data_IF_323452537986
#
_entry.id   IF_323452537986
#
_cell.length_a   1.000
_cell.length_b   1.000
_cell.length_c   1.000
_cell.angle_alpha   90.00
_cell.angle_beta   90.00
_cell.angle_gamma   90.00
#
_symmetry.space_group_name_H-M   'P 1'
#
loop_
_entity.id
_entity.type
_entity.pdbx_description
1 polymer ?
#
# COMPACT_ATOMS: atom_id res chain seq x y z
N UNK A 1 -5.14 -67.39 -19.94
CA UNK A 1 -5.96 -68.09 -20.40
C UNK A 1 -7.42 -67.01 -19.15
N UNK A 2 -8.02 -66.36 -19.07
CA UNK A 2 -9.17 -66.04 -20.62
C UNK A 2 -10.45 -67.06 -20.46
N UNK A 3 -11.76 -66.49 -20.19
CA UNK A 3 -12.37 -65.15 -20.20
C UNK A 3 -13.88 -65.11 -19.51
N UNK A 4 -13.89 -64.14 -18.98
CA UNK A 4 -15.29 -63.57 -19.24
C UNK A 4 -16.26 -62.91 -17.47
N UNK A 5 -16.67 -61.70 -17.78
CA UNK A 5 -17.05 -61.29 -18.38
C UNK A 5 -18.56 -60.30 -18.55
N UNK A 6 -18.79 -59.01 -18.23
CA UNK A 6 -20.03 -58.52 -18.36
C UNK A 6 -20.01 -57.19 -17.78
N UNK A 7 -20.65 -55.86 -18.49
CA UNK A 7 -20.64 -54.71 -18.48
C UNK A 7 -21.36 -53.82 -17.33
N UNK A 8 -21.57 -52.71 -17.03
CA UNK A 8 -22.39 -52.16 -16.13
C UNK A 8 -21.96 -50.32 -15.79
N UNK A 9 -22.25 -49.41 -16.40
CA UNK A 9 -21.69 -47.99 -16.64
C UNK A 9 -22.51 -47.37 -15.32
N UNK A 10 -21.80 -45.66 -14.70
CA UNK A 10 -22.22 -45.55 -14.15
C UNK A 10 -23.47 -44.74 -13.92
N UNK A 11 -24.49 -44.44 -12.82
CA UNK A 11 -25.75 -43.88 -12.73
C UNK A 11 -26.10 -42.35 -12.92
N UNK A 12 -26.55 -41.97 -14.52
CA UNK A 12 -26.83 -40.63 -14.37
C UNK A 12 -27.94 -40.10 -13.44
N UNK A 13 -27.83 -38.93 -12.56
CA UNK A 13 -29.34 -38.33 -11.90
C UNK A 13 -29.75 -37.39 -12.36
N UNK A 14 -31.25 -38.09 -13.44
CA UNK A 14 -32.01 -37.26 -14.61
C UNK A 14 -32.81 -36.22 -13.48
N UNK A 15 -33.23 -35.27 -13.09
CA UNK A 15 -34.51 -34.28 -12.22
C UNK A 15 -35.14 -33.50 -13.85
N UNK A 16 -36.30 -34.01 -13.85
CA UNK A 16 -36.91 -33.23 -15.03
C UNK A 16 -37.58 -31.92 -14.48
N UNK A 17 -37.31 -31.34 -15.58
CA UNK A 17 -37.81 -29.70 -15.71
C UNK A 17 -39.08 -29.50 -15.87
N UNK A 18 -40.18 -29.32 -15.65
CA UNK A 18 -41.68 -28.81 -16.13
C UNK A 18 -41.68 -27.72 -17.46
N UNK A 19 -42.16 -28.02 -18.18
CA UNK A 19 -42.20 -26.96 -19.85
C UNK A 19 -42.89 -25.82 -19.95
N UNK A 20 -42.68 -24.78 -20.38
CA UNK A 20 -43.44 -23.45 -20.64
C UNK A 20 -43.25 -22.24 -20.25
N UNK A 21 -42.66 -21.17 -20.91
CA UNK A 21 -43.36 -19.83 -20.95
C UNK A 21 -43.73 -18.88 -19.78
N UNK A 22 -42.52 -17.94 -19.74
CA UNK A 22 -43.03 -16.66 -20.22
C UNK A 22 -41.93 -15.92 -20.12
N UNK A 23 -41.39 -15.10 -21.16
CA UNK A 23 -40.16 -14.56 -21.45
C UNK A 23 -40.25 -13.10 -20.86
N UNK A 24 -39.05 -12.79 -20.54
CA UNK A 24 -38.59 -11.37 -19.80
C UNK A 24 -37.35 -11.34 -20.65
N UNK A 25 -37.94 -10.19 -20.82
CA UNK A 25 -36.92 -9.37 -22.13
C UNK A 25 -36.02 -8.39 -21.19
N UNK A 26 -34.38 -8.71 -21.53
CA UNK A 26 -33.13 -8.15 -21.05
C UNK A 26 -33.50 -6.35 -21.48
N UNK A 27 -33.39 -6.12 -20.56
CA UNK A 27 -32.80 -4.45 -20.88
C UNK A 27 -31.61 -3.91 -19.86
N UNK A 28 -30.84 -3.58 -21.14
CA UNK A 28 -29.64 -2.45 -20.89
C UNK A 28 -30.24 -1.71 -20.09
N UNK A 29 -30.01 -0.96 -19.14
CA UNK A 29 -29.54 0.71 -18.81
C UNK A 29 -28.53 1.39 -18.83
N UNK A 30 -28.44 1.46 -19.88
CA UNK A 30 -27.35 2.38 -20.20
C UNK A 30 -27.86 3.93 -20.03
N UNK A 31 -26.53 4.75 -18.98
CA UNK A 31 -26.49 5.92 -18.82
C UNK A 31 -27.36 7.08 -19.50
N UNK A 32 -28.53 7.72 -19.62
CA UNK A 32 -28.01 9.20 -20.82
C UNK A 32 -28.37 10.03 -19.69
N UNK A 33 -27.50 11.18 -19.78
CA UNK A 33 -27.56 12.41 -18.98
C UNK A 33 -28.64 13.06 -19.58
N UNK A 34 -29.43 13.99 -18.63
CA UNK A 34 -29.87 14.82 -19.18
C UNK A 34 -29.40 16.19 -17.68
N UNK A 35 -29.74 17.38 -18.29
CA UNK A 35 -29.26 18.81 -17.39
C UNK A 35 -30.65 19.16 -17.48
N UNK A 36 -30.96 20.10 -16.22
CA UNK A 36 -32.60 20.77 -15.74
C UNK A 36 -32.50 20.74 -13.84
N UNK A 37 -32.75 21.91 -14.09
CA UNK A 37 -33.53 22.36 -12.60
C UNK A 37 -34.82 23.53 -12.83
N UNK A 38 -35.57 24.01 -12.38
CA UNK A 38 -36.28 22.95 -11.09
C UNK A 38 -37.65 23.75 -11.09
N UNK A 39 -38.44 23.13 -10.28
CA UNK A 39 -39.75 23.17 -9.48
C UNK A 39 -40.78 22.36 -8.94
N UNK A 40 -41.22 22.34 -7.61
CA UNK A 40 -42.93 22.09 -7.29
C UNK A 40 -43.29 20.98 -7.98
N UNK A 41 -43.37 19.81 -6.95
CA UNK A 41 -44.30 19.27 -6.82
C UNK A 41 -45.05 18.63 -5.52
N UNK A 42 -45.49 19.47 -4.70
CA UNK A 42 -46.82 19.21 -3.62
C UNK A 42 -46.20 17.95 -2.65
N UNK A 43 -46.26 18.90 -1.59
CA UNK A 43 -47.56 18.37 -0.12
C UNK A 43 -48.46 17.57 0.17
N UNK A 44 -47.98 16.12 0.32
CA UNK A 44 -49.34 15.65 1.33
C UNK A 44 -48.64 14.32 2.20
N UNK A 45 -48.10 14.55 3.51
CA UNK A 45 -48.13 14.07 4.12
C UNK A 45 -48.30 13.82 5.99
N UNK A 46 -49.41 14.39 6.10
CA UNK A 46 -49.40 14.48 7.50
C UNK A 46 -48.90 13.40 8.80
N UNK A 47 -47.72 14.06 9.40
CA UNK A 47 -47.70 13.02 10.53
C UNK A 47 -46.72 13.66 11.91
N UNK A 48 -47.51 13.43 12.92
CA UNK A 48 -47.86 13.95 13.92
C UNK A 48 -46.28 14.40 14.70
N UNK A 49 -46.33 15.88 15.18
CA UNK A 49 -45.82 16.47 15.85
C UNK A 49 -45.92 16.47 17.32
N UNK A 50 -45.47 15.08 17.83
CA UNK A 50 -44.64 15.14 19.24
C UNK A 50 -43.88 15.69 19.53
N UNK A 51 -43.82 15.97 20.98
CA UNK A 51 -42.72 17.36 21.37
C UNK A 51 -41.43 17.01 21.94
N UNK A 52 -40.62 17.87 20.79
CA UNK A 52 -39.33 18.07 21.48
C UNK A 52 -38.74 19.53 21.69
N UNK A 53 -39.25 20.21 22.92
CA UNK A 53 -38.63 21.51 23.35
C UNK A 53 -37.14 21.65 23.13
N UNK A 54 -36.79 22.44 22.49
CA UNK A 54 -35.33 22.96 22.61
C UNK A 54 -34.95 23.91 23.92
N UNK A 55 -34.04 23.44 24.69
CA UNK A 55 -33.82 24.13 25.43
C UNK A 55 -32.04 24.74 25.82
N UNK A 56 -32.18 25.93 25.13
CA UNK A 56 -31.34 26.79 24.96
C UNK A 56 -30.62 26.99 26.55
N UNK A 57 -29.73 26.13 26.81
CA UNK A 57 -28.75 26.40 28.21
C UNK A 57 -27.73 27.64 27.62
N UNK A 58 -27.77 28.54 28.17
CA UNK A 58 -27.19 29.66 28.64
C UNK A 58 -25.35 28.96 29.40
N UNK A 59 -24.30 28.92 28.52
CA UNK A 59 -23.37 28.54 29.68
C UNK A 59 -22.93 29.99 30.28
N UNK A 60 -23.40 29.50 31.92
CA UNK A 60 -22.77 30.43 32.70
C UNK A 60 -20.95 30.72 32.90
N UNK A 61 -20.57 31.97 32.73
CA UNK A 61 -19.49 31.75 33.25
C UNK A 61 -19.27 32.09 34.64
N UNK A 62 -18.06 30.68 35.20
CA UNK A 62 -18.20 30.64 36.22
C UNK A 62 -16.92 31.82 36.62
N UNK A 63 -16.76 32.81 37.58
CA UNK A 63 -15.86 33.31 37.79
C UNK A 63 -14.91 32.45 38.80
N UNK A 64 -14.07 32.27 38.50
CA UNK A 64 -12.55 31.28 39.32
C UNK A 64 -12.21 32.79 39.77
N UNK A 65 -11.79 32.64 41.81
CA UNK A 65 -11.07 33.52 42.61
C UNK A 65 -10.06 33.16 42.35
N UNK A 66 -8.91 34.38 41.97
CA UNK A 66 -7.59 33.91 41.96
C UNK A 66 -7.50 35.00 43.77
N UNK A 67 -7.28 33.65 44.51
CA UNK A 67 -6.28 33.52 45.46
C UNK A 67 -4.93 34.17 45.35
N UNK A 68 -4.52 35.33 45.38
CA UNK A 68 -3.10 35.73 45.17
C UNK A 68 -2.36 34.93 46.63
N UNK A 69 -1.96 34.07 46.50
CA UNK A 69 -0.68 33.48 47.36
C UNK A 69 0.68 33.90 46.55
N UNK A 70 1.50 34.92 47.07
CA UNK A 70 2.58 35.22 46.53
C UNK A 70 4.08 34.42 47.02
N UNK A 71 4.39 33.43 46.32
CA UNK A 71 5.86 33.44 46.53
C UNK A 71 6.74 33.19 44.94
N UNK A 72 8.16 33.72 44.96
CA UNK A 72 8.52 33.94 43.94
C UNK A 72 9.22 32.62 43.17
N UNK A 73 9.07 32.57 41.93
CA UNK A 73 10.01 31.54 41.10
C UNK A 73 9.98 32.22 39.34
N UNK A 74 11.35 31.67 39.05
CA UNK A 74 11.27 32.27 37.77
C UNK A 74 10.22 31.93 36.49
N UNK A 75 9.79 33.15 35.77
CA UNK A 75 9.24 33.01 34.58
C UNK A 75 9.28 31.65 33.52
N UNK A 76 10.85 31.34 33.37
CA UNK A 76 11.24 30.62 32.52
C UNK A 76 10.80 28.71 32.35
N UNK A 77 11.29 28.61 34.06
CA UNK A 77 11.16 27.20 34.19
C UNK A 77 10.02 26.78 34.49
N UNK A 78 8.92 27.27 34.02
CA UNK A 78 7.58 26.26 34.56
C UNK A 78 7.21 26.37 32.71
N UNK A 79 7.67 26.52 31.97
CA UNK A 79 7.00 26.69 30.67
C UNK A 79 7.31 25.07 30.10
N UNK A 80 7.72 23.97 30.40
CA UNK A 80 8.04 23.07 30.05
C UNK A 80 7.03 22.02 30.01
N UNK A 81 6.38 21.92 31.56
CA UNK A 81 5.55 20.71 31.60
C UNK A 81 3.96 21.49 31.48
N UNK A 82 3.82 22.67 31.93
CA UNK A 82 2.68 23.11 31.45
C UNK A 82 1.82 22.84 30.04
N UNK A 83 2.68 22.38 28.78
CA UNK A 83 2.29 22.59 27.73
C UNK A 83 1.63 21.70 27.02
N UNK A 84 1.73 20.57 28.38
CA UNK A 84 1.18 19.12 27.37
C UNK A 84 -0.01 18.63 28.17
N UNK A 85 -1.01 19.59 28.79
CA UNK A 85 -2.34 19.88 29.63
C UNK A 85 -3.15 19.72 28.55
N UNK A 86 -3.41 19.28 27.51
CA UNK A 86 -4.39 19.98 26.26
C UNK A 86 -4.00 19.84 24.49
N UNK A 87 -3.28 19.27 24.73
CA UNK A 87 -2.66 18.67 23.25
C UNK A 87 -3.35 17.13 22.56
N UNK A 88 -4.96 17.43 21.74
CA UNK A 88 -5.82 16.45 21.48
C UNK A 88 -4.64 15.41 20.44
N UNK A 89 -4.85 14.43 21.04
CA UNK A 89 -4.32 13.50 20.10
C UNK A 89 -5.18 12.61 19.09
N UNK A 90 -4.59 11.54 18.17
CA UNK A 90 -5.44 11.08 17.51
C UNK A 90 -4.84 9.86 16.95
N UNK A 91 -5.55 8.27 17.30
CA UNK A 91 -4.89 7.23 16.57
C UNK A 91 -5.09 7.12 15.40
N UNK A 92 -3.48 6.49 14.63
CA UNK A 92 -3.64 6.19 12.96
C UNK A 92 -2.81 4.81 13.07
N UNK A 93 -3.32 3.84 12.15
CA UNK A 93 -3.10 2.36 11.75
C UNK A 93 -2.88 2.11 10.69
N UNK A 94 -1.75 1.51 10.44
CA UNK A 94 -1.52 1.14 9.32
C UNK A 94 -0.81 -0.65 9.02
N UNK A 95 -0.96 -1.21 7.94
CA UNK A 95 -0.51 -3.00 8.10
C UNK A 95 1.26 -2.95 7.06
N UNK A 96 1.12 -4.17 7.18
CA UNK A 96 2.33 -4.73 6.06
C UNK A 96 1.95 -6.17 6.21
N UNK A 97 2.90 -6.70 5.38
CA UNK A 97 2.88 -8.42 4.92
C UNK A 97 4.44 -8.65 4.50
N UNK A 98 4.69 -9.95 5.09
CA UNK A 98 6.12 -9.90 4.39
C UNK A 98 5.96 -10.98 2.72
N UNK A 99 6.79 -11.03 2.16
CA UNK A 99 7.12 -12.03 1.31
C UNK A 99 6.56 -13.09 0.48
N UNK A 100 6.27 -13.75 2.12
CA UNK A 100 5.94 -14.88 1.76
C UNK A 100 4.39 -15.30 2.20
N UNK A 101 3.70 -13.97 1.97
CA UNK A 101 1.99 -13.99 2.01
C UNK A 101 1.30 -13.63 0.63
N UNK A 102 0.43 -14.71 0.50
CA UNK A 102 -0.05 -15.10 -0.94
C UNK A 102 -0.10 -14.00 -1.96
N UNK A 103 -0.57 -13.24 -1.87
CA UNK A 103 -1.01 -12.18 -2.27
C UNK A 103 0.65 -11.23 -2.78
N UNK A 104 1.26 -11.47 -1.88
CA UNK A 104 2.73 -10.82 -2.07
C UNK A 104 3.42 -11.37 -2.99
N UNK A 105 3.64 -13.16 -2.48
CA UNK A 105 4.14 -13.81 -3.48
C UNK A 105 3.53 -13.24 -5.30
N UNK A 106 2.72 -13.37 -5.53
CA UNK A 106 1.82 -13.16 -6.86
C UNK A 106 2.16 -11.96 -6.96
N UNK A 107 2.41 -11.14 -6.24
CA UNK A 107 3.07 -9.18 -6.60
C UNK A 107 4.57 -9.43 -6.97
N UNK A 108 5.26 -10.56 -6.09
CA UNK A 108 6.73 -10.75 -7.08
C UNK A 108 6.75 -11.79 -8.18
N UNK A 109 6.22 -12.52 -8.23
CA UNK A 109 6.08 -13.52 -9.11
C UNK A 109 5.99 -12.59 -10.44
N UNK A 110 4.63 -11.75 -10.43
CA UNK A 110 4.42 -10.56 -11.86
C UNK A 110 5.41 -9.74 -12.18
N UNK A 111 6.02 -9.34 -11.01
CA UNK A 111 7.25 -8.60 -11.35
C UNK A 111 8.45 -9.08 -11.86
N UNK A 112 8.73 -10.16 -11.16
CA UNK A 112 9.96 -11.13 -11.17
C UNK A 112 9.89 -11.49 -13.17
N UNK A 113 8.71 -11.88 -13.71
CA UNK A 113 8.06 -12.02 -15.45
C UNK A 113 8.49 -10.69 -16.14
N UNK A 114 8.06 -9.49 -15.38
CA UNK A 114 8.23 -8.17 -15.99
C UNK A 114 9.81 -7.94 -15.80
N UNK A 115 10.60 -8.08 -14.92
CA UNK A 115 12.44 -7.86 -15.00
C UNK A 115 12.68 -9.00 -16.13
N UNK A 116 12.23 -9.97 -16.30
CA UNK A 116 12.69 -10.74 -17.12
C UNK A 116 12.30 -10.52 -18.64
N UNK A 117 11.07 -10.21 -18.78
CA UNK A 117 10.72 -9.48 -20.36
C UNK A 117 11.77 -8.06 -20.55
N UNK A 118 11.54 -7.16 -19.39
CA UNK A 118 12.45 -5.95 -19.32
C UNK A 118 14.09 -6.07 -19.96
N UNK A 119 14.57 -7.43 -18.92
CA UNK A 119 16.44 -7.58 -19.19
C UNK A 119 16.57 -7.83 -20.69
N UNK A 120 15.30 -8.35 -21.42
CA UNK A 120 16.08 -8.40 -22.82
C UNK A 120 15.28 -8.40 -23.75
N UNK A 121 14.08 -7.28 -23.80
CA UNK A 121 13.45 -6.60 -24.29
C UNK A 121 12.73 -5.21 -24.06
N UNK A 122 13.95 -3.51 -23.67
CA UNK A 122 13.14 -3.32 -23.05
C UNK A 122 11.68 -2.20 -23.03
N UNK A 123 11.55 -2.73 -24.51
CA UNK A 123 10.23 -2.25 -25.02
C UNK A 123 9.09 -2.94 -24.57
N UNK A 124 9.33 -4.21 -23.87
CA UNK A 124 7.81 -5.07 -23.84
C UNK A 124 6.79 -4.81 -23.23
N UNK A 125 5.85 -4.87 -23.10
CA UNK A 125 4.51 -4.87 -22.88
C UNK A 125 4.18 -5.96 -21.99
N UNK A 126 3.85 -5.31 -21.09
CA UNK A 126 3.53 -6.71 -19.89
C UNK A 126 2.59 -6.09 -19.21
N UNK A 127 1.81 -6.76 -18.80
CA UNK A 127 0.31 -6.76 -18.24
C UNK A 127 -0.07 -8.48 -17.49
N UNK A 128 1.19 -8.75 -16.56
CA UNK A 128 1.22 -10.39 -16.04
C UNK A 128 0.61 -10.29 -14.62
N UNK A 129 -0.65 -10.71 -14.71
CA UNK A 129 -1.25 -11.40 -13.39
C UNK A 129 -0.78 -12.54 -12.62
N UNK A 130 -0.74 -12.90 -11.40
CA UNK A 130 -0.28 -13.84 -11.01
C UNK A 130 -1.65 -14.55 -9.90
N UNK A 131 -2.10 -15.40 -9.74
CA UNK A 131 -2.92 -15.90 -8.57
C UNK A 131 -2.31 -17.28 -8.42
N UNK A 132 -2.55 -17.52 -6.65
CA UNK A 132 -1.83 -18.66 -6.20
C UNK A 132 -3.52 -19.60 -5.01
N UNK A 133 -3.12 -20.62 -5.08
CA UNK A 133 -4.12 -21.59 -3.99
C UNK A 133 -3.08 -22.58 -3.84
N UNK A 134 -3.75 -23.54 -2.96
CA UNK A 134 -2.71 -24.92 -1.86
C UNK A 134 -2.22 -26.00 -3.64
N UNK A 135 -1.15 -25.86 -3.95
CA UNK A 135 0.04 -26.59 -4.59
C UNK A 135 -0.52 -26.21 -6.06
N UNK A 136 -0.78 -24.64 -6.35
CA UNK A 136 -1.26 -24.09 -7.98
C UNK A 136 -0.28 -22.80 -7.67
N UNK A 137 0.13 -22.21 -8.74
CA UNK A 137 0.59 -21.02 -8.89
C UNK A 137 -0.09 -20.88 -10.69
N UNK A 138 -0.74 -19.86 -10.90
CA UNK A 138 -1.50 -19.39 -12.75
C UNK A 138 -0.65 -18.13 -12.58
N UNK A 139 -0.19 -17.90 -13.63
CA UNK A 139 0.55 -16.74 -14.37
C UNK A 139 -0.78 -16.68 -15.35
N UNK A 140 -1.34 -15.20 -15.76
CA UNK A 140 -2.03 -14.99 -16.69
C UNK A 140 -2.42 -13.41 -16.95
N UNK A 141 -2.76 -13.14 -18.20
CA UNK A 141 -2.85 -11.43 -18.81
C UNK A 141 -2.24 -11.58 -20.00
N UNK A 142 -1.55 -10.04 -20.25
CA UNK A 142 -0.73 -10.35 -21.50
C UNK A 142 0.46 -9.59 -21.61
N UNK A 143 1.23 -10.53 -23.02
CA UNK A 143 2.39 -10.19 -22.55
C UNK A 143 3.14 -10.12 -23.93
N UNK A 144 3.50 -8.64 -24.97
CA UNK A 144 4.24 -8.53 -26.14
C UNK A 144 5.39 -8.42 -25.40
N UNK A 145 6.63 -9.15 -26.24
CA UNK A 145 7.74 -8.86 -25.93
C UNK A 145 8.77 -9.84 -26.84
N UNK A 146 10.33 -9.45 -27.55
CA UNK A 146 10.51 -10.20 -28.21
C UNK A 146 12.01 -10.80 -27.20
N UNK A 147 11.52 -10.77 -25.79
CA UNK A 147 12.42 -12.24 -25.02
C UNK A 147 11.87 -13.42 -25.24
N UNK A 148 12.30 -14.00 -24.31
CA UNK A 148 11.87 -15.92 -24.15
C UNK A 148 11.87 -15.57 -22.99
N UNK A 149 11.07 -15.69 -21.68
CA UNK A 149 10.70 -16.21 -20.72
C UNK A 149 10.28 -17.95 -20.63
N UNK A 150 11.07 -18.09 -19.61
CA UNK A 150 10.24 -19.49 -19.29
C UNK A 150 9.56 -19.24 -17.87
N UNK A 151 8.71 -18.68 -18.15
CA UNK A 151 7.49 -18.48 -16.90
C UNK A 151 7.29 -19.58 -15.81
N UNK A 152 7.43 -20.57 -15.83
CA UNK A 152 7.34 -21.94 -14.88
C UNK A 152 8.61 -22.17 -14.23
N UNK A 153 9.61 -21.98 -14.81
CA UNK A 153 11.31 -21.39 -14.24
C UNK A 153 10.66 -20.24 -13.20
N UNK A 154 10.46 -19.39 -13.93
CA UNK A 154 10.41 -17.61 -13.00
C UNK A 154 9.51 -18.41 -11.66
N UNK A 155 8.46 -18.53 -12.14
CA UNK A 155 7.25 -19.15 -11.03
C UNK A 155 8.06 -20.39 -9.91
N UNK A 156 9.00 -20.82 -10.24
CA UNK A 156 9.70 -21.81 -8.98
C UNK A 156 10.52 -21.15 -8.92
N UNK A 157 11.50 -20.29 -9.63
CA UNK A 157 12.23 -19.54 -8.97
C UNK A 157 12.13 -18.72 -7.70
N UNK A 158 10.79 -17.84 -7.92
CA UNK A 158 10.17 -17.33 -6.41
C UNK A 158 9.49 -17.75 -5.48
N UNK A 159 9.74 -19.19 -6.06
CA UNK A 159 9.06 -20.23 -4.80
C UNK A 159 10.44 -21.01 -3.89
N UNK A 160 11.24 -20.92 -4.65
CA UNK A 160 12.49 -21.77 -4.45
C UNK A 160 13.88 -21.72 -5.38
N UNK A 161 15.04 -21.06 -4.72
CA UNK A 161 15.83 -20.81 -5.73
C UNK A 161 16.32 -21.89 -6.64
N UNK A 162 16.60 -21.50 -8.14
CA UNK A 162 17.75 -21.47 -9.38
C UNK A 162 17.90 -21.44 -10.65
N UNK A 163 18.49 -20.53 -10.92
CA UNK A 163 19.35 -21.09 -12.68
C UNK A 163 18.36 -21.61 -13.83
N UNK A 164 19.30 -21.37 -15.01
CA UNK A 164 19.03 -20.33 -16.35
C UNK A 164 18.66 -20.93 -17.68
N UNK A 165 18.21 -19.70 -18.62
CA UNK A 165 18.37 -20.54 -19.67
C UNK A 165 16.91 -20.71 -20.78
N UNK A 166 16.01 -19.91 -22.21
CA UNK A 166 16.77 -19.29 -23.07
C UNK A 166 15.92 -18.69 -24.14
N UNK A 167 16.44 -17.66 -24.48
CA UNK A 167 15.35 -16.96 -26.37
C UNK A 167 14.74 -17.83 -27.00
N UNK A 168 13.34 -16.78 -27.78
CA UNK A 168 13.10 -15.56 -28.29
C UNK A 168 11.70 -15.57 -28.98
N UNK A 169 10.73 -14.33 -28.74
CA UNK A 169 10.01 -13.90 -29.84
C UNK A 169 8.20 -13.83 -29.76
N UNK A 170 8.13 -13.10 -29.97
CA UNK A 170 7.90 -11.91 -31.71
C UNK A 170 6.96 -10.87 -31.69
N UNK A 171 6.88 -9.85 -32.14
CA UNK A 171 5.96 -8.65 -33.04
C UNK A 171 5.46 -7.55 -32.50
N UNK A 172 4.87 -6.53 -33.29
CA UNK A 172 4.19 -5.33 -32.38
C UNK A 172 4.59 -3.94 -33.08
N UNK A 173 5.63 -3.63 -34.31
CA UNK A 173 6.42 -2.67 -34.91
C UNK A 173 6.72 -1.34 -33.95
N UNK A 174 6.42 -1.10 -32.56
CA UNK A 174 6.77 -0.03 -32.16
C UNK A 174 7.52 1.60 -32.67
N UNK A 175 6.36 1.92 -33.11
CA UNK A 175 6.48 2.84 -34.27
C UNK A 175 6.03 4.37 -33.97
N UNK A 176 6.48 4.71 -32.79
CA UNK A 176 5.27 5.88 -32.00
C UNK A 176 6.64 6.89 -31.26
N UNK A 177 7.06 8.31 -31.41
CA UNK A 177 7.96 8.81 -30.42
C UNK A 177 7.60 8.51 -28.92
N UNK A 178 8.65 8.65 -28.15
CA UNK A 178 8.31 8.82 -26.38
C UNK A 178 7.27 10.31 -26.46
N UNK A 179 7.89 11.41 -26.95
CA UNK A 179 6.62 12.32 -26.66
C UNK A 179 5.26 12.15 -27.50
N UNK A 180 5.02 11.17 -27.89
CA UNK A 180 3.81 10.68 -28.25
C UNK A 180 2.99 9.59 -27.83
N UNK A 181 3.41 8.79 -26.88
CA UNK A 181 2.96 7.94 -26.31
C UNK A 181 1.75 8.53 -25.01
N UNK A 182 0.49 7.85 -25.51
CA UNK A 182 -0.55 7.87 -24.78
C UNK A 182 -0.46 7.33 -23.71
N UNK A 183 -1.28 7.61 -22.73
CA UNK A 183 -1.57 6.46 -21.73
C UNK A 183 -2.10 4.88 -21.89
N UNK A 184 -1.37 4.21 -21.14
CA UNK A 184 -2.20 2.94 -21.32
C UNK A 184 -3.16 2.43 -21.09
N UNK A 185 -3.86 3.03 -19.98
CA UNK A 185 -5.06 3.18 -19.42
C UNK A 185 -5.70 4.13 -18.80
N UNK A 186 -7.00 4.66 -18.77
CA UNK A 186 -7.47 5.74 -17.75
C UNK A 186 -7.10 5.39 -16.35
N UNK A 187 -6.92 6.76 -15.66
CA UNK A 187 -6.71 6.55 -14.52
C UNK A 187 -6.82 7.69 -13.44
N UNK A 188 -6.14 7.61 -12.08
CA UNK A 188 -5.59 9.28 -11.03
C UNK A 188 -4.98 7.98 -10.44
N UNK A 189 -3.70 8.74 -10.00
CA UNK A 189 -2.85 8.32 -9.25
C UNK A 189 -2.26 9.34 -7.95
N UNK A 190 -1.89 8.99 -6.91
CA UNK A 190 -1.62 9.99 -6.19
C UNK A 190 0.10 9.83 -5.64
N UNK A 191 0.19 11.00 -5.28
CA UNK A 191 1.88 11.16 -4.09
C UNK A 191 1.50 11.74 -3.13
N UNK A 192 2.48 10.53 -1.69
CA UNK A 192 2.22 11.68 -0.93
C UNK A 192 3.54 11.63 -0.11
N UNK A 193 3.68 12.19 0.97
CA UNK A 193 4.81 12.78 1.72
C UNK A 193 4.67 13.37 2.89
N UNK A 194 5.18 13.36 3.82
CA UNK A 194 4.87 13.71 5.45
C UNK A 194 7.09 14.00 5.87
N UNK A 195 6.77 14.94 6.51
CA UNK A 195 8.37 15.41 6.94
C UNK A 195 8.73 14.31 8.41
N UNK A 196 7.71 13.36 8.65
CA UNK A 196 7.42 12.99 9.90
C UNK A 196 8.44 11.73 9.80
N UNK A 197 9.36 11.87 9.26
CA UNK A 197 10.42 10.60 8.89
C UNK A 197 11.52 10.62 7.75
N UNK A 198 12.77 10.54 8.04
CA UNK A 198 14.20 10.69 7.31
C UNK A 198 13.74 10.17 5.96
N UNK A 199 12.83 8.88 5.01
CA UNK A 199 12.26 8.56 4.00
C UNK A 199 11.50 9.34 3.34
N UNK A 200 10.63 10.33 4.23
CA UNK A 200 9.41 11.52 3.91
C UNK A 200 8.09 10.51 3.82
N UNK A 201 8.26 9.45 5.06
CA UNK A 201 6.84 8.37 4.66
C UNK A 201 5.95 8.26 6.42
N UNK A 202 5.16 8.07 6.35
CA UNK A 202 4.25 7.89 7.47
C UNK A 202 4.87 7.00 8.10
N UNK A 203 5.22 7.44 9.96
CA UNK A 203 5.30 6.33 10.51
C UNK A 203 4.77 5.32 10.95
N UNK A 204 3.48 4.95 11.11
CA UNK A 204 2.54 4.05 11.19
C UNK A 204 2.94 2.70 9.78
N UNK A 205 3.37 3.27 8.68
CA UNK A 205 4.11 1.92 7.71
C UNK A 205 5.08 2.40 7.81
N UNK A 206 5.94 3.07 8.40
CA UNK A 206 7.67 2.76 7.99
C UNK A 206 7.59 1.49 8.73
N UNK A 207 7.27 1.97 10.20
CA UNK A 207 7.74 0.88 11.35
C UNK A 207 6.64 -0.41 10.91
N UNK A 208 5.36 -0.82 10.73
CA UNK A 208 5.06 -1.95 9.65
C UNK A 208 5.76 -2.66 9.07
N UNK A 209 5.79 -1.66 7.63
CA UNK A 209 7.00 -2.63 6.73
C UNK A 209 8.26 -2.73 7.16
N UNK A 210 8.69 -2.29 8.04
CA UNK A 210 10.27 -2.45 8.73
C UNK A 210 9.98 -3.73 9.21
N UNK A 211 9.19 -3.93 10.66
CA UNK A 211 8.81 -5.31 11.35
C UNK A 211 8.44 -6.44 10.25
N UNK A 212 7.72 -5.64 9.33
CA UNK A 212 7.45 -7.32 8.15
C UNK A 212 9.02 -7.85 7.81
N UNK A 213 9.75 -6.81 7.20
CA UNK A 213 11.16 -6.62 6.77
C UNK A 213 11.68 -7.47 7.81
N UNK A 214 11.97 -7.62 8.63
CA UNK A 214 12.87 -7.72 9.97
C UNK A 214 12.30 -9.06 10.55
N UNK A 215 11.31 -9.49 10.09
CA UNK A 215 10.61 -11.04 10.32
C UNK A 215 11.17 -11.92 9.03
N UNK A 216 11.58 -11.56 8.15
CA UNK A 216 11.75 -11.92 6.80
C UNK A 216 13.37 -12.35 7.23
N UNK A 217 14.74 -11.11 7.83
CA UNK A 217 15.61 -10.89 7.87
C UNK A 217 16.60 -12.23 9.42
N UNK A 218 15.23 -12.18 10.13
CA UNK A 218 15.43 -13.14 11.33
C UNK A 218 15.29 -14.46 11.37
N UNK A 219 14.54 -15.37 9.97
CA UNK A 219 14.29 -16.09 9.60
C UNK A 219 15.33 -16.56 8.81
N UNK A 220 15.80 -15.45 7.27
CA UNK A 220 16.81 -16.13 6.96
C UNK A 220 18.16 -16.18 7.26
N UNK A 221 18.53 -15.30 8.33
CA UNK A 221 19.89 -15.73 9.10
C UNK A 221 19.67 -16.13 9.91
N UNK A 222 18.69 -17.22 10.54
CA UNK A 222 18.69 -17.88 11.43
C UNK A 222 17.85 -17.71 12.94
N UNK A 223 18.40 -16.52 13.38
CA UNK A 223 18.17 -15.90 14.40
C UNK A 223 16.93 -16.28 15.41
N UNK A 224 15.86 -16.52 14.35
CA UNK A 224 14.60 -16.99 15.08
C UNK A 224 13.82 -18.60 14.03
N UNK A 225 14.38 -19.62 14.12
CA UNK A 225 14.71 -20.43 13.05
C UNK A 225 13.24 -21.10 12.83
N UNK A 226 12.15 -20.85 13.82
CA UNK A 226 11.32 -21.60 13.76
C UNK A 226 10.55 -20.44 12.79
N UNK A 227 10.49 -19.48 12.52
CA UNK A 227 9.56 -18.70 11.55
C UNK A 227 9.44 -19.68 9.90
N UNK A 228 8.11 -18.74 9.76
CA UNK A 228 8.06 -19.78 8.02
C UNK A 228 7.70 -18.05 7.56
N UNK A 229 7.55 -18.48 6.18
CA UNK A 229 7.77 -17.05 5.04
C UNK A 229 6.29 -16.06 5.52
N UNK A 230 5.27 -16.28 5.56
CA UNK A 230 3.73 -16.29 5.67
C UNK A 230 3.76 -15.05 7.14
N UNK A 231 3.67 -14.03 6.98
CA UNK A 231 3.82 -12.97 8.31
C UNK A 231 2.70 -11.51 8.27
N UNK A 232 2.36 -11.37 9.07
CA UNK A 232 1.59 -9.84 8.92
C UNK A 232 2.07 -9.00 10.00
N UNK A 233 1.97 -7.36 10.19
CA UNK A 233 1.96 -6.65 11.06
C UNK A 233 1.30 -5.49 10.76
N UNK A 234 0.88 -4.99 12.27
CA UNK A 234 0.03 -3.70 12.03
C UNK A 234 0.47 -2.59 13.01
N UNK A 235 0.71 -1.44 12.80
CA UNK A 235 1.56 -0.72 13.79
C UNK A 235 -0.04 0.53 14.02
N UNK A 236 -0.16 1.05 14.94
CA UNK A 236 -1.10 1.78 15.65
C UNK A 236 -0.26 2.93 16.14
N UNK A 237 0.26 4.03 15.48
CA UNK A 237 0.69 5.14 16.29
C UNK A 237 -0.52 6.16 16.58
N UNK A 238 0.09 6.62 18.06
CA UNK A 238 -0.85 7.88 18.84
C UNK A 238 0.13 9.60 17.84
N UNK A 239 -1.00 9.93 17.44
CA UNK A 239 -0.42 11.77 16.50
C UNK A 239 -0.75 12.78 17.25
N UNK A 240 0.03 13.83 17.09
CA UNK A 240 -0.66 14.80 17.48
C UNK A 240 -0.51 15.62 16.30
N UNK A 241 -1.48 16.37 15.93
CA UNK A 241 -1.41 17.73 14.32
C UNK A 241 -0.96 19.12 14.93
N UNK A 242 -0.15 19.20 14.31
CA UNK A 242 1.11 20.62 14.13
C UNK A 242 0.30 21.47 13.05
N UNK A 243 -0.60 22.13 12.86
CA UNK A 243 -1.53 22.87 12.30
C UNK A 243 -1.24 22.11 10.44
N UNK A 244 -1.84 21.09 10.52
CA UNK A 244 -1.95 20.05 9.48
C UNK A 244 -0.76 19.25 9.60
N UNK A 245 0.63 19.56 9.92
CA UNK A 245 2.14 18.44 9.78
C UNK A 245 1.53 16.98 10.95
N UNK A 246 2.15 16.56 10.69
CA UNK A 246 1.72 15.02 11.79
C UNK A 246 3.07 14.42 12.23
N UNK A 247 2.90 14.67 13.85
CA UNK A 247 3.58 14.62 14.78
C UNK A 247 4.06 13.14 15.89
N UNK A 248 4.58 12.39 15.41
CA UNK A 248 4.56 10.92 16.15
C UNK A 248 4.38 11.32 17.47
N UNK A 249 3.89 10.77 18.25
CA UNK A 249 3.82 10.69 20.17
C UNK A 249 4.58 9.79 20.71
N UNK A 250 3.86 8.37 20.41
CA UNK A 250 4.27 7.34 20.62
C UNK A 250 3.27 6.16 19.71
N UNK A 251 3.74 5.16 20.40
CA UNK A 251 3.75 3.38 19.49
C UNK A 251 2.22 3.16 20.21
N UNK A 252 1.30 2.97 19.77
CA UNK A 252 0.19 2.68 20.86
C UNK A 252 0.05 1.50 20.88
N UNK A 253 0.12 0.59 19.75
CA UNK A 253 -0.17 -0.76 19.50
C UNK A 253 0.65 -1.51 18.59
N UNK A 254 1.06 -2.51 18.81
CA UNK A 254 2.06 -3.45 17.73
C UNK A 254 1.39 -4.90 17.66
N UNK A 255 0.65 -5.24 16.74
CA UNK A 255 0.24 -6.88 16.11
C UNK A 255 1.24 -7.24 15.56
N UNK A 256 1.25 -8.59 15.43
CA UNK A 256 2.26 -9.15 14.68
C UNK A 256 1.56 -10.99 14.66
N UNK A 257 1.41 -11.29 13.41
CA UNK A 257 0.77 -12.30 13.53
C UNK A 257 1.78 -12.96 12.19
N UNK A 258 2.77 -13.91 12.58
CA UNK A 258 3.68 -14.73 11.91
C UNK A 258 3.39 -16.24 11.97
N UNK A 259 3.71 -16.70 10.72
CA UNK A 259 3.85 -18.28 10.54
C UNK A 259 5.51 -18.77 11.46
N UNK A 260 4.82 -20.18 11.78
CA UNK A 260 5.84 -21.09 12.81
C UNK A 260 5.76 -22.18 12.36
N UNK A 261 6.78 -23.37 12.47
CA UNK A 261 6.56 -24.35 12.76
C UNK A 261 5.90 -24.84 13.94
N UNK A 262 5.93 -26.57 14.51
CA UNK A 262 5.49 -26.81 14.87
C UNK A 262 5.71 -27.12 16.50
N UNK A 263 7.15 -26.78 16.67
CA UNK A 263 7.99 -26.66 17.84
C UNK A 263 8.25 -25.94 19.03
N UNK A 264 7.78 -24.40 18.43
CA UNK A 264 7.78 -23.28 19.59
C UNK A 264 6.70 -23.48 19.77
N UNK A 265 7.23 -22.85 21.27
CA UNK A 265 5.63 -22.34 21.88
C UNK A 265 5.41 -20.69 21.67
N UNK A 266 3.80 -20.55 22.11
CA UNK A 266 3.67 -19.14 22.03
C UNK A 266 4.16 -18.44 23.03
N UNK A 267 4.77 -18.51 24.26
CA UNK A 267 6.04 -17.54 25.07
C UNK A 267 7.19 -17.54 24.77
N UNK A 268 7.77 -18.30 23.89
CA UNK A 268 8.84 -18.25 23.30
C UNK A 268 8.75 -17.43 21.83
N UNK A 269 7.72 -17.72 21.10
CA UNK A 269 7.24 -16.48 19.92
C UNK A 269 6.97 -14.97 20.67
N UNK A 270 6.57 -15.08 21.79
CA UNK A 270 6.01 -13.57 22.18
C UNK A 270 7.55 -12.87 22.71
N UNK A 271 8.36 -13.75 23.31
CA UNK A 271 9.79 -13.12 23.54
C UNK A 271 10.55 -12.67 22.51
N UNK A 272 10.91 -13.85 21.56
CA UNK A 272 11.14 -13.40 20.25
C UNK A 272 11.11 -11.94 19.20
N UNK A 273 9.73 -12.22 19.44
CA UNK A 273 9.43 -11.23 18.33
C UNK A 273 9.33 -9.90 19.20
N UNK A 274 9.27 -9.59 20.97
CA UNK A 274 9.81 -8.54 21.22
C UNK A 274 11.08 -8.38 21.06
N UNK A 275 12.11 -9.33 21.70
CA UNK A 275 13.78 -9.21 21.31
C UNK A 275 14.13 -8.77 19.91
N UNK A 276 14.13 -9.87 19.03
CA UNK A 276 14.80 -9.43 17.78
C UNK A 276 13.65 -8.79 16.46
N UNK A 277 12.78 -8.85 17.47
CA UNK A 277 11.68 -8.35 15.87
C UNK A 277 11.79 -6.40 16.27
N UNK A 278 10.60 -6.50 17.56
CA UNK A 278 10.19 -5.12 17.81
C UNK A 278 11.11 -4.32 17.85
N UNK A 279 11.83 -4.32 19.26
CA UNK A 279 12.95 -4.00 20.13
C UNK A 279 13.86 -2.91 18.36
N UNK A 280 14.56 -4.23 18.26
CA UNK A 280 15.43 -3.39 16.66
C UNK A 280 15.23 -2.17 15.89
N UNK A 281 13.62 -2.44 15.55
CA UNK A 281 12.68 -1.74 14.81
C UNK A 281 12.46 -0.35 15.06
N UNK A 282 11.48 -0.47 16.26
CA UNK A 282 10.70 0.75 16.94
C UNK A 282 11.76 1.37 18.14
N UNK A 283 12.11 2.56 17.57
CA UNK A 283 12.56 3.33 18.37
C UNK A 283 12.82 3.62 19.53
N UNK A 284 13.39 2.89 20.64
CA UNK A 284 12.60 3.09 22.12
C UNK A 284 11.60 4.53 22.84
N UNK A 285 12.08 5.73 22.23
CA UNK A 285 11.35 6.63 22.12
C UNK A 285 9.49 7.05 22.15
N UNK A 286 9.40 6.05 21.47
CA UNK A 286 7.91 5.43 21.15
C UNK A 286 7.45 4.14 22.17
N UNK A 287 8.12 3.42 22.41
CA UNK A 287 7.55 2.55 23.24
C UNK A 287 7.81 2.90 24.45
N UNK A 288 6.63 2.22 25.74
CA UNK A 288 6.60 2.55 26.78
C UNK A 288 5.65 1.56 27.57
N UNK A 289 5.74 1.95 28.90
CA UNK A 289 4.78 0.72 29.47
C UNK A 289 3.31 0.57 29.40
N UNK A 290 2.57 1.71 28.34
CA UNK A 290 1.26 1.33 27.70
C UNK A 290 1.18 1.04 26.68
N UNK A 291 2.14 0.69 26.14
CA UNK A 291 2.37 0.25 24.61
C UNK A 291 1.44 -1.76 24.45
N UNK A 292 0.59 -1.65 23.85
CA UNK A 292 -0.01 -2.83 23.76
C UNK A 292 0.79 -3.98 22.75
N UNK A 293 0.72 -4.72 22.94
CA UNK A 293 1.66 -6.03 22.12
C UNK A 293 0.52 -7.33 21.87
N UNK A 294 -0.16 -7.37 20.42
CA UNK A 294 -0.62 -8.77 20.17
C UNK A 294 0.20 -9.39 19.36
N UNK A 295 0.66 -10.47 20.06
CA UNK A 295 2.02 -11.67 19.18
C UNK A 295 1.17 -12.65 19.33
N UNK A 296 0.91 -13.46 17.58
CA UNK A 296 0.31 -14.53 17.42
C UNK A 296 -0.91 -14.58 18.41
N UNK A 297 -1.85 -13.22 18.04
CA UNK A 297 -3.17 -13.55 18.74
C UNK A 297 -4.14 -14.18 18.28
N UNK A 298 -3.60 -15.68 17.56
CA UNK A 298 -4.50 -16.41 17.37
C UNK A 298 -4.17 -17.83 17.70
N UNK A 299 -3.00 -17.81 18.48
CA UNK A 299 -2.59 -18.78 19.43
C UNK A 299 -1.96 -19.83 18.61
N UNK A 300 -2.26 -19.97 17.41
CA UNK A 300 -1.45 -21.25 16.08
C UNK A 300 -1.69 -20.40 14.72
N UNK A 301 -0.28 -20.18 13.75
CA UNK A 301 -0.25 -20.09 12.40
C UNK A 301 0.68 -21.20 12.05
N UNK A 302 0.35 -22.21 12.00
CA UNK A 302 1.09 -23.40 11.28
C UNK A 302 1.43 -23.46 9.82
N UNK A 303 -0.27 -23.50 9.59
CA UNK A 303 -0.69 -23.67 7.97
C UNK A 303 -0.64 -22.16 7.49
N UNK A 304 0.02 -21.65 6.53
CA UNK A 304 -0.10 -20.20 5.98
C UNK A 304 0.61 -20.25 4.44
N UNK A 305 0.47 -18.98 3.57
CA UNK A 305 1.22 -19.02 2.32
C UNK A 305 -0.12 -19.13 1.05
N UNK A 306 -0.01 -19.92 0.29
CA UNK A 306 -1.00 -20.12 -0.63
C UNK A 306 -1.67 -21.47 0.10
N UNK A 307 -1.55 -22.35 0.92
CA UNK A 307 -2.19 -23.42 1.18
C UNK A 307 -3.15 -22.79 2.37
N UNK A 308 -2.58 -21.87 3.21
CA UNK A 308 -3.83 -21.05 3.96
C UNK A 308 -4.41 -20.33 3.32
N UNK A 309 -4.28 -19.50 2.70
CA UNK A 309 -5.51 -18.32 1.68
C UNK A 309 -5.19 -18.49 0.45
N UNK A 310 -6.28 -17.86 -0.39
CA UNK A 310 -5.93 -17.71 -1.75
C UNK A 310 -4.77 -16.45 -1.69
N UNK A 311 -3.90 -16.23 -2.97
CA UNK A 311 -3.29 -15.03 -3.55
C UNK A 311 -3.98 -14.62 -4.89
N UNK A 312 -3.82 -13.36 -4.77
CA UNK A 312 -3.65 -12.76 -6.20
C UNK A 312 -2.92 -11.44 -6.72
N UNK A 313 -2.21 -11.14 -7.66
CA UNK A 313 -1.31 -9.61 -7.52
C UNK A 313 -2.31 -8.72 -7.81
N UNK A 314 -1.60 -7.27 -7.02
CA UNK A 314 -2.79 -6.31 -6.92
C UNK A 314 -3.32 -6.22 -5.57
N UNK A 315 -3.79 -7.04 -4.86
CA UNK A 315 -4.39 -7.27 -3.60
C UNK A 315 -3.63 -6.39 -1.90
N UNK A 316 -2.42 -5.59 -2.30
CA UNK A 316 -1.70 -4.92 -1.64
C UNK A 316 -1.19 -3.25 -1.74
N UNK A 317 -2.07 -3.08 -2.55
CA UNK A 317 -2.29 -1.51 -3.01
C UNK A 317 -2.24 -0.34 -1.87
N UNK A 318 -2.41 -0.71 -0.64
CA UNK A 318 -2.03 0.38 0.43
C UNK A 318 -0.74 -0.29 1.37
N UNK A 319 -0.74 -1.34 1.28
CA UNK A 319 0.94 -1.69 1.62
C UNK A 319 2.20 -1.16 0.71
N UNK A 320 1.37 -1.25 -0.56
CA UNK A 320 2.79 -0.73 -1.28
C UNK A 320 2.42 0.53 -1.69
N UNK A 321 2.05 1.51 -0.93
CA UNK A 321 1.97 3.28 -1.16
C UNK A 321 1.79 3.44 0.51
N UNK A 322 1.34 3.82 1.19
CA UNK A 322 0.95 5.16 2.04
C UNK A 322 0.34 4.22 3.15
N UNK A 323 -0.55 3.34 3.45
CA UNK A 323 -0.68 2.54 4.51
C UNK A 323 -2.04 3.50 5.15
N UNK A 324 -2.86 3.74 4.21
CA UNK A 324 -3.97 4.45 4.82
C UNK A 324 -3.75 6.16 4.12
N UNK A 325 -2.36 6.66 4.57
CA UNK A 325 -2.53 7.95 4.92
C UNK A 325 -2.34 8.75 3.35
N UNK A 326 -2.19 9.88 2.59
CA UNK A 326 -2.72 10.35 1.79
C UNK A 326 -3.91 9.80 0.53
N UNK A 327 -3.60 8.84 -0.48
CA UNK A 327 -4.95 8.27 -0.88
C UNK A 327 -4.61 7.50 -1.83
N UNK A 328 -5.55 6.54 -2.20
CA UNK A 328 -5.00 5.73 -3.90
C UNK A 328 -5.95 5.50 -5.24
N UNK A 329 -5.34 5.24 -5.94
CA UNK A 329 -5.90 5.95 -7.08
C UNK A 329 -7.01 4.62 -7.41
N UNK A 330 -6.35 3.29 -7.05
CA UNK A 330 -6.99 2.07 -7.17
C UNK A 330 -6.19 0.85 -7.84
N UNK A 331 -5.55 1.69 -9.11
CA UNK A 331 -4.16 0.75 -9.90
C UNK A 331 -3.53 -0.12 -9.23
N UNK A 332 -3.52 -1.44 -9.41
CA UNK A 332 -2.11 -1.91 -8.97
C UNK A 332 -0.74 -1.95 -9.57
N UNK A 333 0.11 -2.15 -9.10
CA UNK A 333 1.60 -1.95 -9.79
C UNK A 333 2.47 -3.11 -10.34
N UNK A 334 2.21 -4.10 -9.10
CA UNK A 334 3.25 -5.40 -10.08
C UNK A 334 2.62 -6.11 -11.24
N UNK A 335 3.61 -6.62 -12.36
CA UNK A 335 2.95 -6.89 -13.28
C UNK A 335 3.46 -6.06 -14.05
N UNK A 336 3.01 -4.76 -14.45
CA UNK A 336 2.60 -4.29 -15.13
C UNK A 336 3.87 -2.96 -15.85
N UNK A 337 4.08 -3.20 -17.07
CA UNK A 337 5.40 -2.09 -17.65
C UNK A 337 5.08 -0.83 -17.66
N UNK A 338 6.12 -0.03 -17.71
CA UNK A 338 5.77 1.48 -17.29
C UNK A 338 4.92 2.56 -18.22
N UNK A 339 4.41 2.05 -19.21
CA UNK A 339 3.65 2.53 -20.03
C UNK A 339 2.26 2.84 -19.63
N UNK A 340 1.74 1.93 -18.39
CA UNK A 340 0.91 1.64 -17.46
C UNK A 340 0.81 2.27 -16.41
N UNK A 341 0.33 3.70 -16.22
CA UNK A 341 -0.27 4.83 -15.70
C UNK A 341 -0.17 4.63 -14.16
N UNK A 342 -0.88 3.49 -13.97
CA UNK A 342 -1.07 2.81 -12.29
C UNK A 342 0.34 3.32 -11.67
N UNK A 343 1.42 2.39 -12.43
CA UNK A 343 2.34 2.65 -11.68
C UNK A 343 3.42 3.76 -12.13
N UNK A 344 3.64 4.10 -13.13
CA UNK A 344 4.64 5.33 -13.35
C UNK A 344 3.93 6.40 -12.96
N UNK A 345 2.56 7.01 -13.65
CA UNK A 345 2.22 7.76 -12.89
C UNK A 345 1.94 8.01 -11.38
N UNK A 346 1.97 6.79 -10.66
CA UNK A 346 2.41 6.85 -8.77
C UNK A 346 3.52 7.27 -8.50
N UNK A 347 4.63 6.62 -9.29
CA UNK A 347 5.58 6.58 -8.86
C UNK A 347 6.42 8.49 -9.19
N UNK A 348 5.92 8.74 -10.51
CA UNK A 348 6.29 10.19 -10.85
C UNK A 348 5.60 11.30 -9.42
N UNK A 349 4.38 11.04 -8.72
CA UNK A 349 3.65 11.51 -8.10
C UNK A 349 4.23 11.68 -6.59
N UNK A 350 4.56 10.65 -6.22
CA UNK A 350 5.27 10.46 -5.38
C UNK A 350 6.83 11.05 -5.36
N UNK A 351 7.48 10.95 -6.61
CA UNK A 351 8.79 12.00 -6.74
C UNK A 351 8.09 13.58 -6.51
N UNK A 352 7.31 14.01 -7.15
CA UNK A 352 7.10 15.44 -7.08
C UNK A 352 6.44 16.03 -5.56
N UNK A 353 5.66 14.61 -5.01
CA UNK A 353 5.36 15.04 -3.58
C UNK A 353 6.73 14.87 -2.08
N UNK A 354 7.40 14.26 -2.93
CA UNK A 354 8.91 14.07 -1.58
C UNK A 354 9.51 15.08 -2.21
N UNK A 355 9.52 15.38 -3.48
CA UNK A 355 10.42 16.96 -3.59
C UNK A 355 10.03 18.08 -3.10
N UNK A 356 8.37 18.50 -3.20
CA UNK A 356 8.13 19.61 -2.65
C UNK A 356 8.26 19.63 -0.87
N UNK A 357 8.40 18.10 -0.24
CA UNK A 357 8.65 18.12 1.41
C UNK A 357 10.20 18.54 1.53
N UNK A 358 10.96 17.68 0.53
CA UNK A 358 12.49 17.71 0.73
C UNK A 358 12.97 19.19 0.50
N UNK A 359 12.28 19.69 -0.61
CA UNK A 359 12.63 21.49 -0.65
C UNK A 359 12.02 21.95 0.18
N UNK A 360 11.44 21.74 1.58
CA UNK A 360 11.21 22.50 2.33
C UNK A 360 9.98 23.28 2.26
N UNK A 361 9.35 23.05 0.92
CA UNK A 361 7.69 23.52 0.22
C UNK A 361 6.75 23.65 1.05
N UNK A 362 6.43 22.73 1.33
CA UNK A 362 5.28 22.37 2.82
C UNK A 362 5.68 21.13 3.32
N UNK A 363 4.93 20.29 4.56
CA UNK A 363 5.28 19.22 5.74
C UNK A 363 4.47 18.08 4.83
N UNK A 364 2.89 18.50 5.27
CA UNK A 364 2.11 17.86 4.42
C UNK A 364 0.93 18.37 3.84
N UNK A 365 -0.02 18.87 5.00
CA UNK A 365 -1.51 19.30 4.51
C UNK A 365 -1.05 20.64 5.05
N UNK A 366 -1.81 21.74 4.50
CA UNK A 366 -2.58 23.25 5.57
C UNK A 366 -0.91 24.05 5.45
N UNK A 367 0.37 23.20 4.99
CA UNK A 367 1.64 23.59 5.97
C UNK A 367 2.45 24.27 4.63
N UNK A 368 1.61 24.47 3.49
CA UNK A 368 2.64 24.93 2.45
C UNK A 368 2.73 26.48 2.70
N UNK A 369 4.46 26.99 2.46
CA UNK A 369 4.64 28.48 2.59
C UNK A 369 4.53 29.18 1.51
N UNK A 370 3.88 28.84 0.28
CA UNK A 370 3.64 29.35 -0.75
C UNK A 370 1.94 28.94 -0.68
N UNK A 371 0.74 29.24 -1.33
CA UNK A 371 -0.35 28.74 -1.72
C UNK A 371 -0.33 27.55 -2.45
N UNK A 372 -1.02 26.89 -2.86
CA UNK A 372 -0.95 25.41 -3.18
C UNK A 372 -1.07 25.45 -4.72
N UNK A 373 -1.54 26.78 -5.54
CA UNK A 373 -1.95 27.02 -7.02
C UNK A 373 -0.04 27.57 -7.23
N UNK A 374 0.60 28.07 -6.67
CA UNK A 374 2.02 28.30 -7.10
C UNK A 374 2.89 27.31 -6.98
N UNK A 375 2.50 25.87 -5.88
CA UNK A 375 3.05 24.75 -5.71
C UNK A 375 2.90 23.68 -7.38
N UNK A 376 2.00 24.35 -7.00
CA UNK A 376 0.73 22.99 -8.13
C UNK A 376 1.78 23.85 -9.76
N UNK A 377 1.83 25.13 -9.91
CA UNK A 377 2.78 25.71 -10.84
C UNK A 377 4.09 25.34 -11.22
N UNK A 378 4.83 25.60 -9.88
CA UNK A 378 6.20 24.61 -9.82
C UNK A 378 6.31 23.43 -10.27
N UNK A 379 5.15 22.48 -10.10
CA UNK A 379 4.97 21.39 -10.14
C UNK A 379 5.15 20.71 -11.70
N UNK A 380 3.90 21.74 -12.02
CA UNK A 380 3.37 21.45 -13.84
C UNK A 380 4.72 22.00 -14.95
N UNK A 381 5.53 23.22 -13.97
CA UNK A 381 6.51 23.41 -14.87
C UNK A 381 8.58 22.20 -14.54
N UNK A 382 8.31 21.66 -13.29
CA UNK A 382 9.53 20.94 -13.35
C UNK A 382 9.26 19.24 -13.72
N UNK A 383 7.73 18.90 -13.26
CA UNK A 383 7.41 17.79 -14.29
C UNK A 383 6.72 17.14 -15.15
N UNK A 384 7.71 16.46 -15.93
CA UNK A 384 6.66 15.98 -17.38
C UNK A 384 5.96 15.06 -17.20
N UNK A 385 4.34 14.78 -17.22
CA UNK A 385 3.28 14.17 -16.32
C UNK A 385 3.44 12.95 -17.89
N UNK A 386 4.12 13.14 -19.12
CA UNK A 386 3.65 12.56 -19.85
C UNK A 386 4.03 10.94 -19.70
N UNK A 387 4.00 9.82 -20.61
CA UNK A 387 4.16 8.07 -19.93
C UNK A 387 5.36 8.11 -20.44
N UNK A 388 5.30 8.65 -21.99
CA UNK A 388 7.07 8.11 -22.40
C UNK A 388 7.96 9.19 -21.99
N UNK A 389 7.73 10.56 -21.23
CA UNK A 389 8.38 11.44 -20.75
C UNK A 389 9.13 10.68 -19.13
N UNK A 390 8.00 10.22 -18.51
CA UNK A 390 8.21 9.39 -17.14
C UNK A 390 8.96 8.51 -17.28
N UNK A 391 8.76 7.75 -18.25
CA UNK A 391 9.01 6.36 -18.42
C UNK A 391 10.93 6.51 -18.82
N UNK A 392 11.50 7.51 -19.70
CA UNK A 392 12.84 7.57 -19.59
C UNK A 392 13.47 8.50 -18.25
N UNK A 393 12.54 9.97 -17.89
CA UNK A 393 12.68 10.52 -16.59
C UNK A 393 13.04 9.95 -15.41
N UNK A 394 12.47 9.03 -15.28
CA UNK A 394 12.39 7.63 -14.00
C UNK A 394 13.36 6.24 -14.58
N UNK A 395 13.42 6.50 -15.76
CA UNK A 395 14.84 5.09 -16.24
C UNK A 395 13.91 3.91 -16.13
N UNK A 396 12.74 3.56 -16.50
CA UNK A 396 11.46 2.77 -15.75
C UNK A 396 11.86 1.23 -16.54
N UNK A 397 12.53 1.57 -17.81
CA UNK A 397 13.03 0.54 -18.79
C UNK A 397 13.81 -0.25 -18.54
N UNK A 398 14.95 0.14 -17.60
CA UNK A 398 16.50 -0.59 -17.30
C UNK A 398 15.89 -2.22 -16.71
N UNK A 399 16.04 -2.98 -17.21
CA UNK A 399 15.58 -4.63 -16.70
C UNK A 399 17.05 -5.25 -16.27
N UNK A 400 17.10 -6.51 -15.92
CA UNK A 400 18.36 -7.30 -15.70
C UNK A 400 19.11 -7.22 -14.22
N UNK A 401 18.49 -6.10 -13.52
CA UNK A 401 19.19 -6.04 -11.51
C UNK A 401 17.55 -6.10 -10.70
N UNK A 402 16.40 -6.94 -11.18
CA UNK A 402 15.66 -7.31 -10.19
C UNK A 402 14.65 -6.30 -9.69
N UNK A 403 14.91 -5.19 -10.62
CA UNK A 403 14.81 -3.79 -10.30
C UNK A 403 12.53 -3.90 -9.75
N UNK A 404 11.95 -4.09 -10.51
CA UNK A 404 10.77 -4.71 -10.11
C UNK A 404 10.46 -5.47 -9.17
N UNK A 405 10.95 -6.76 -9.13
CA UNK A 405 11.11 -7.90 -8.00
C UNK A 405 11.30 -6.77 -6.83
N UNK A 406 12.57 -6.09 -6.40
CA UNK A 406 12.87 -5.05 -5.11
C UNK A 406 11.66 -4.46 -5.15
N UNK A 407 10.94 -3.94 -5.74
CA UNK A 407 9.49 -3.37 -5.46
C UNK A 407 8.97 -3.84 -4.63
N UNK A 408 8.25 -4.89 -5.32
CA UNK A 408 7.03 -6.09 -4.92
C UNK A 408 6.73 -6.42 -3.64
N UNK A 409 7.65 -6.76 -2.76
CA UNK A 409 8.08 -6.92 -1.19
C UNK A 409 8.09 -5.23 -0.51
N UNK A 410 8.00 -5.17 0.65
CA UNK A 410 8.24 -3.80 1.69
C UNK A 410 7.89 -2.31 1.08
N UNK A 411 7.03 -2.44 0.38
CA UNK A 411 6.41 -1.20 -0.07
C UNK A 411 7.29 -0.60 -1.07
N UNK A 412 6.99 0.12 -2.05
CA UNK A 412 7.05 0.73 -3.41
C UNK A 412 7.84 2.67 -3.19
N UNK A 413 7.55 2.88 -2.32
CA UNK A 413 8.15 4.29 -1.54
C UNK A 413 9.04 4.33 -0.84
N UNK A 414 9.66 5.07 -0.44
CA UNK A 414 10.27 5.18 1.04
C UNK A 414 11.64 4.64 1.03
N UNK A 415 12.25 4.23 0.05
CA UNK A 415 13.52 3.47 0.13
C UNK A 415 14.43 3.69 -0.52
N UNK A 416 15.67 3.34 -0.52
CA UNK A 416 17.03 4.09 -0.56
C UNK A 416 18.15 3.57 -1.44
N UNK A 417 17.55 2.31 -2.36
CA UNK A 417 18.28 1.53 -3.42
C UNK A 417 18.29 2.17 -4.87
N UNK A 418 19.52 2.59 -4.91
CA UNK A 418 19.53 3.41 -6.49
C UNK A 418 18.63 3.20 -7.64
N UNK A 419 18.13 1.87 -7.44
CA UNK A 419 16.68 1.50 -8.64
C UNK A 419 15.55 2.60 -8.64
N UNK A 420 14.88 2.82 -7.10
CA UNK A 420 14.05 3.75 -6.58
C UNK A 420 14.34 4.71 -7.12
N UNK A 421 14.27 5.90 -8.64
CA UNK A 421 14.95 6.38 -9.13
C UNK A 421 13.91 7.80 -8.55
N UNK A 422 12.63 7.31 -8.23
CA UNK A 422 11.24 8.39 -8.25
C UNK A 422 11.42 8.67 -6.54
N UNK A 423 12.48 8.11 -5.83
CA UNK A 423 12.57 8.63 -4.43
C UNK A 423 13.75 9.46 -4.32
N UNK A 424 14.27 9.80 -5.45
CA UNK A 424 15.35 10.96 -5.80
C UNK A 424 14.78 11.85 -5.70
N UNK A 425 15.44 13.13 -4.92
CA UNK A 425 14.42 14.62 -4.65
C UNK A 425 14.78 15.55 -5.69
N UNK A 426 13.60 15.93 -6.70
CA UNK A 426 14.33 17.27 -7.84
C UNK A 426 14.50 18.03 -6.93
N UNK A 427 15.71 19.16 -7.04
CA UNK A 427 15.55 20.73 -6.80
C UNK A 427 14.54 21.29 -7.42
N UNK A 428 13.63 22.23 -6.66
CA UNK A 428 12.29 23.07 -7.13
C UNK A 428 13.22 24.51 -6.43
N UNK A 429 13.28 25.17 -7.98
CA UNK A 429 13.43 26.66 -7.29
C UNK A 429 11.99 27.46 -6.87
N UNK A 430 12.37 27.98 -5.78
CA UNK A 430 10.96 28.85 -5.55
C UNK A 430 11.86 30.08 -4.40
N UNK A 431 10.75 31.00 -4.43
CA UNK A 431 11.32 32.07 -3.27
C UNK A 431 10.57 31.90 -1.76
N UNK A 432 12.04 31.75 -1.07
CA UNK A 432 11.28 31.23 0.14
C UNK A 432 10.99 32.91 0.56
N UNK A 433 9.77 32.73 1.40
CA UNK A 433 9.14 34.07 1.95
C UNK A 433 9.87 34.66 2.81
N UNK A 434 10.11 35.69 3.12
CA UNK A 434 11.06 36.79 3.58
C UNK A 434 10.61 36.40 5.23
N UNK A 435 11.71 36.02 6.26
CA UNK A 435 11.41 35.51 7.38
C UNK A 435 10.99 37.02 8.33
#
# INVERSE_FOLDING_TARGET
MSVSGLTGSPSRCCLRLPDRNQGLVCRQVSAISIAGKPKEIFDNLHIERSKWTVSTRRWKTQKTHLIRCGMGASYDDMAGEYLLVGMETFLFTSESVNEGHPDKLCDQISDAVLDACLAQDPDSKVACETCTKTNMVMVFGEITTKANVDYEKIVLVNIEQQSPDIAQGVHGHFTKRPEEIGAGDQGHMFGYATDETPELMPLSHVLATKLGARLTEVRKNGTCPWLRPDGKTQVTVEYYNDKGAMVPVRVHTVLISTQHDETVTNDEIAADLKEHVIKPVIPEKYLDEKTIFHLNPSGRFVIGGPHGDAGLTGRKIIIDTYGGWGAHGGGAFSGKDPTKVDRSGAYIVRQAAKSIVANGLARSYGTGKIPDKEILEIVKENFDFRPGMITINLDLKRGGNGRFLKTAAYGHFGRDDADFTWEVVKPLKWEKPQS
#
